data_IF_136960371939
#
_entry.id   IF_136960371939
#
_cell.length_a   1.000
_cell.length_b   1.000
_cell.length_c   1.000
_cell.angle_alpha   90.00
_cell.angle_beta   90.00
_cell.angle_gamma   90.00
#
_symmetry.space_group_name_H-M   'P 1'
#
loop_
_entity.id
_entity.type
_entity.pdbx_description
1 polymer ?
#
# COMPACT_ATOMS: atom_id res chain seq x y z
N UNK A 1 -37.91 22.04 58.44
CA UNK A 1 -36.96 23.11 57.73
C UNK A 1 -36.98 22.86 56.19
N UNK A 2 -37.24 23.96 55.86
CA UNK A 2 -37.57 23.68 54.06
C UNK A 2 -36.52 23.80 53.28
N UNK A 3 -36.43 23.16 51.63
CA UNK A 3 -35.78 22.51 51.14
C UNK A 3 -35.54 23.88 50.29
N UNK A 4 -34.32 24.33 50.25
CA UNK A 4 -34.15 25.86 49.05
C UNK A 4 -33.93 24.81 47.66
N UNK A 5 -35.00 25.30 47.07
CA UNK A 5 -34.93 25.32 45.64
C UNK A 5 -34.37 26.09 44.61
N UNK A 6 -32.57 26.23 44.54
CA UNK A 6 -31.94 27.12 43.47
C UNK A 6 -30.90 26.54 42.98
N UNK A 7 -31.70 25.59 42.18
CA UNK A 7 -31.16 24.86 40.60
C UNK A 7 -31.05 25.72 40.14
N UNK A 8 -30.74 26.59 39.26
CA UNK A 8 -30.72 27.56 38.00
C UNK A 8 -29.93 26.38 37.00
N UNK A 9 -30.72 26.31 35.78
CA UNK A 9 -30.30 24.90 34.58
C UNK A 9 -28.62 25.63 34.16
N UNK A 10 -27.53 25.46 33.62
CA UNK A 10 -26.46 26.14 33.54
C UNK A 10 -26.48 26.43 31.86
N UNK A 11 -26.25 27.86 31.80
CA UNK A 11 -26.23 28.13 30.70
C UNK A 11 -25.20 27.53 29.43
N UNK A 12 -26.13 27.85 28.24
CA UNK A 12 -25.43 26.66 26.82
C UNK A 12 -24.21 27.56 26.71
N UNK A 13 -23.41 26.63 26.30
CA UNK A 13 -22.04 27.10 25.65
C UNK A 13 -22.07 28.42 24.42
N UNK A 14 -20.95 29.24 25.06
CA UNK A 14 -21.12 30.31 24.12
C UNK A 14 -20.83 29.37 22.70
N UNK A 15 -21.54 30.35 21.38
CA UNK A 15 -20.83 30.15 20.16
C UNK A 15 -19.55 30.36 19.88
N UNK A 16 -18.80 29.74 19.38
CA UNK A 16 -17.48 29.73 19.02
C UNK A 16 -17.84 30.54 17.42
N UNK A 17 -17.45 31.66 17.17
CA UNK A 17 -17.55 31.84 15.96
C UNK A 17 -16.46 31.86 14.77
N UNK A 18 -17.15 30.71 14.53
CA UNK A 18 -15.95 29.94 13.15
C UNK A 18 -15.24 30.81 12.12
N UNK A 19 -14.44 31.90 12.23
CA UNK A 19 -14.13 32.20 11.22
C UNK A 19 -12.92 31.94 10.41
N UNK A 20 -12.79 30.33 10.20
CA UNK A 20 -12.48 29.41 9.89
C UNK A 20 -13.16 28.86 8.00
N UNK A 21 -13.99 29.15 8.36
CA UNK A 21 -14.87 28.46 7.25
C UNK A 21 -15.10 29.43 6.13
N UNK A 22 -14.65 30.66 6.03
CA UNK A 22 -14.41 31.41 4.29
C UNK A 22 -13.25 30.92 3.76
N UNK A 23 -11.92 30.90 3.93
CA UNK A 23 -10.74 30.38 3.67
C UNK A 23 -10.63 29.32 3.04
N UNK A 24 -11.43 28.33 3.20
CA UNK A 24 -11.48 26.48 2.72
C UNK A 24 -11.97 26.74 1.23
N UNK A 25 -12.91 27.44 0.98
CA UNK A 25 -13.54 27.37 -0.31
C UNK A 25 -12.57 27.90 -1.48
N UNK A 26 -11.54 29.18 -1.47
CA UNK A 26 -11.01 29.25 -2.58
C UNK A 26 -9.64 28.42 -3.31
N UNK A 27 -9.10 27.58 -2.65
CA UNK A 27 -8.60 26.27 -3.30
C UNK A 27 -9.09 25.61 -4.46
N UNK A 28 -9.75 26.28 -5.68
CA UNK A 28 -9.99 25.27 -6.44
C UNK A 28 -8.80 24.30 -6.82
N UNK A 29 -8.87 23.44 -7.32
CA UNK A 29 -8.13 22.39 -7.87
C UNK A 29 -7.41 22.94 -8.91
N UNK A 30 -6.32 22.96 -8.66
CA UNK A 30 -5.64 23.52 -10.21
C UNK A 30 -5.43 21.72 -10.78
N UNK A 31 -6.10 21.68 -12.12
CA UNK A 31 -6.01 20.56 -12.96
C UNK A 31 -4.65 20.64 -12.87
N UNK A 32 -3.89 19.59 -12.77
CA UNK A 32 -2.34 19.24 -13.24
C UNK A 32 -2.55 18.69 -14.49
N UNK A 33 -2.39 19.48 -15.26
CA UNK A 33 -2.52 18.85 -16.64
C UNK A 33 -1.13 17.78 -16.93
N UNK A 34 -1.16 17.00 -17.02
CA UNK A 34 0.09 16.16 -17.68
C UNK A 34 0.54 15.89 -18.96
N UNK A 35 1.47 16.47 -19.26
CA UNK A 35 2.04 16.25 -20.34
C UNK A 35 2.18 14.29 -20.82
N UNK A 36 1.92 14.21 -21.75
CA UNK A 36 2.16 12.41 -22.16
C UNK A 36 2.21 12.66 -23.72
N UNK A 37 3.29 11.61 -23.57
CA UNK A 37 4.02 11.18 -24.78
C UNK A 37 3.29 10.41 -25.68
N UNK A 38 2.65 11.05 -26.84
CA UNK A 38 1.86 10.25 -27.75
C UNK A 38 2.79 9.58 -29.14
N UNK A 39 2.34 8.37 -29.40
CA UNK A 39 2.70 8.23 -31.19
C UNK A 39 1.87 8.81 -31.66
N UNK A 40 1.83 9.50 -32.75
CA UNK A 40 1.23 10.18 -34.06
C UNK A 40 0.75 8.94 -35.21
N UNK A 41 1.34 7.90 -35.45
CA UNK A 41 0.69 7.12 -36.14
C UNK A 41 -0.06 6.13 -35.39
N UNK A 42 0.30 5.53 -34.23
CA UNK A 42 -0.85 4.92 -33.81
C UNK A 42 -1.20 6.03 -31.92
N UNK A 43 -2.17 6.66 -31.84
CA UNK A 43 -2.55 7.30 -30.65
C UNK A 43 -2.66 6.41 -29.80
N UNK A 44 -2.98 5.22 -29.71
CA UNK A 44 -3.71 4.52 -28.83
C UNK A 44 -2.27 3.17 -28.43
N UNK A 45 -1.63 3.14 -29.00
CA UNK A 45 -0.30 2.30 -27.84
C UNK A 45 0.14 3.22 -26.96
N UNK A 46 0.90 2.31 -25.85
CA UNK A 46 1.85 3.39 -24.85
C UNK A 46 2.95 3.42 -25.02
N UNK A 47 3.60 4.28 -24.09
CA UNK A 47 5.55 4.76 -24.27
C UNK A 47 5.73 3.50 -23.66
N UNK A 48 6.01 2.23 -23.87
CA UNK A 48 6.94 1.53 -23.41
C UNK A 48 8.30 1.59 -22.49
N UNK A 49 8.57 1.77 -21.12
CA UNK A 49 9.88 1.81 -20.73
C UNK A 49 10.23 0.83 -19.57
N UNK A 50 11.56 0.44 -20.22
CA UNK A 50 12.06 -0.57 -19.67
C UNK A 50 13.52 -0.37 -18.88
N UNK A 51 13.88 0.20 -18.09
CA UNK A 51 14.75 0.92 -17.61
C UNK A 51 15.51 1.89 -18.50
N UNK A 52 17.03 1.96 -18.44
CA UNK A 52 17.20 3.25 -19.20
C UNK A 52 17.50 3.36 -20.61
N UNK A 53 17.52 2.56 -21.09
CA UNK A 53 18.04 1.94 -22.27
C UNK A 53 16.86 1.48 -23.72
N UNK A 54 15.59 1.35 -22.68
CA UNK A 54 14.70 0.56 -23.78
C UNK A 54 12.99 1.39 -23.21
N UNK A 55 12.85 2.29 -24.58
CA UNK A 55 12.00 3.14 -25.05
C UNK A 55 11.49 3.24 -26.48
N UNK A 56 10.04 2.42 -26.46
CA UNK A 56 9.13 2.12 -27.68
C UNK A 56 8.04 2.35 -27.69
N UNK A 57 7.41 2.73 -28.54
CA UNK A 57 5.42 2.78 -28.75
C UNK A 57 5.26 1.15 -28.86
N UNK A 58 4.29 0.76 -27.66
CA UNK A 58 3.90 -0.67 -28.07
C UNK A 58 2.95 -1.03 -27.68
N UNK A 59 2.55 -2.53 -27.41
CA UNK A 59 1.36 -2.33 -26.44
C UNK A 59 1.87 -3.89 -26.01
N UNK A 60 1.63 -4.57 -24.70
CA UNK A 60 1.86 -5.34 -23.86
C UNK A 60 0.55 -6.30 -23.83
N UNK A 61 1.38 -7.76 -23.88
CA UNK A 61 0.14 -8.92 -24.04
C UNK A 61 0.48 -10.06 -22.67
N UNK A 62 -0.62 -9.59 -21.72
CA UNK A 62 -0.44 -10.06 -20.79
C UNK A 62 -1.73 -11.73 -20.62
N UNK A 63 -0.37 -12.50 -20.63
CA UNK A 63 -1.09 -14.03 -20.98
C UNK A 63 -1.03 -14.92 -19.68
N UNK A 64 -2.17 -15.37 -19.34
CA UNK A 64 -2.30 -16.60 -18.26
C UNK A 64 -2.00 -17.73 -19.05
N UNK A 65 -1.25 -18.75 -18.55
CA UNK A 65 -1.02 -20.08 -19.40
C UNK A 65 -1.45 -21.13 -17.72
N UNK A 66 -2.01 -22.32 -17.93
CA UNK A 66 -1.70 -23.53 -17.10
C UNK A 66 -0.11 -24.14 -17.33
N UNK A 67 -0.42 -25.23 -16.31
CA UNK A 67 1.12 -25.65 -15.67
C UNK A 67 1.98 -26.47 -17.32
N UNK A 68 1.07 -26.29 -18.20
CA UNK A 68 1.49 -27.42 -19.36
C UNK A 68 1.86 -26.47 -20.54
N UNK A 69 2.04 -24.84 -19.83
CA UNK A 69 2.13 -24.01 -21.19
C UNK A 69 0.99 -23.58 -21.90
N UNK A 70 -0.58 -23.94 -22.09
CA UNK A 70 -1.64 -23.92 -22.54
C UNK A 70 -2.06 -22.03 -22.16
N UNK A 71 -1.84 -21.54 -23.52
CA UNK A 71 -2.52 -20.50 -23.07
C UNK A 71 -4.01 -20.50 -22.68
N UNK A 72 -4.18 -20.06 -21.51
CA UNK A 72 -5.99 -19.46 -20.86
C UNK A 72 -6.41 -18.68 -21.49
N UNK A 73 -5.56 -17.41 -21.61
CA UNK A 73 -6.57 -15.81 -22.07
C UNK A 73 -4.86 -15.21 -21.99
N UNK A 74 -5.53 -14.15 -22.70
CA UNK A 74 -4.46 -13.22 -22.75
C UNK A 74 -5.19 -11.73 -23.20
N UNK A 75 -4.93 -10.80 -22.57
CA UNK A 75 -5.63 -9.05 -22.39
C UNK A 75 -4.32 -8.41 -23.17
N UNK A 76 -4.58 -7.66 -23.87
CA UNK A 76 -3.58 -6.94 -24.41
C UNK A 76 -3.82 -5.15 -24.28
N UNK A 77 -2.84 -4.29 -23.54
CA UNK A 77 -2.77 -3.25 -22.57
C UNK A 77 -1.88 -2.28 -23.79
N UNK A 78 -2.12 -0.91 -23.95
CA UNK A 78 -1.20 0.06 -24.13
C UNK A 78 0.40 -0.20 -23.55
N UNK A 79 1.61 -0.36 -23.89
CA UNK A 79 2.64 -0.25 -23.28
C UNK A 79 3.34 0.25 -21.83
N UNK A 80 2.33 1.09 -21.68
CA UNK A 80 2.29 2.13 -20.60
C UNK A 80 1.61 1.66 -19.35
N UNK A 81 1.13 0.69 -19.41
CA UNK A 81 0.21 -0.19 -18.26
C UNK A 81 0.81 -1.14 -17.47
N UNK A 82 1.19 -0.60 -15.97
CA UNK A 82 1.71 -1.43 -15.46
C UNK A 82 0.80 -3.13 -15.10
N UNK A 83 1.58 -4.37 -15.16
CA UNK A 83 1.23 -5.69 -15.23
C UNK A 83 0.12 -6.10 -13.97
N UNK A 84 0.17 -5.25 -13.08
CA UNK A 84 -0.74 -5.03 -11.96
C UNK A 84 -1.92 -4.51 -11.99
N UNK A 85 -1.83 -3.64 -13.21
CA UNK A 85 -3.11 -3.34 -13.59
C UNK A 85 -4.05 -4.51 -14.42
N UNK A 86 -3.19 -4.60 -15.42
CA UNK A 86 -3.95 -5.90 -16.38
C UNK A 86 -4.29 -6.95 -15.51
N UNK A 87 -3.74 -7.23 -14.53
CA UNK A 87 -3.78 -8.55 -13.84
C UNK A 87 -5.56 -9.16 -13.49
N UNK A 88 -6.28 -7.49 -13.12
CA UNK A 88 -7.66 -8.03 -12.85
C UNK A 88 -8.13 -8.88 -13.77
N UNK A 89 -8.19 -7.81 -15.43
CA UNK A 89 -8.85 -8.47 -16.21
C UNK A 89 -8.66 -9.73 -16.52
N UNK A 90 -7.31 -10.51 -16.53
CA UNK A 90 -6.64 -11.64 -17.06
C UNK A 90 -7.19 -12.22 -15.65
N UNK A 91 -7.13 -12.11 -14.54
CA UNK A 91 -7.72 -12.97 -13.05
C UNK A 91 -9.39 -13.37 -13.42
N UNK A 92 -9.79 -12.21 -13.59
CA UNK A 92 -11.08 -12.51 -13.58
C UNK A 92 -11.85 -13.47 -14.92
N UNK A 93 -11.55 -12.90 -16.31
CA UNK A 93 -11.48 -13.74 -17.06
C UNK A 93 -10.98 -15.59 -17.08
N UNK A 94 -9.91 -15.43 -16.44
CA UNK A 94 -9.74 -16.77 -16.07
C UNK A 94 -10.39 -17.59 -14.92
N UNK A 95 -10.51 -17.27 -13.87
CA UNK A 95 -11.16 -17.54 -12.51
C UNK A 95 -13.01 -17.81 -12.89
N UNK A 96 -13.61 -17.09 -14.19
CA UNK A 96 -14.43 -17.47 -14.74
C UNK A 96 -15.02 -18.36 -15.80
N UNK A 97 -13.53 -19.01 -16.61
CA UNK A 97 -14.01 -20.02 -17.31
C UNK A 97 -13.43 -21.18 -16.68
N UNK A 98 -12.27 -21.27 -16.06
CA UNK A 98 -11.62 -21.97 -15.30
C UNK A 98 -11.89 -22.17 -13.68
N UNK A 99 -13.21 -22.45 -13.21
CA UNK A 99 -13.51 -22.09 -11.84
C UNK A 99 -12.44 -23.08 -11.13
N UNK A 100 -12.34 -24.02 -10.91
CA UNK A 100 -11.15 -24.78 -10.53
C UNK A 100 -9.93 -24.49 -10.10
N UNK A 101 -9.26 -23.37 -10.62
CA UNK A 101 -7.93 -22.56 -10.39
C UNK A 101 -8.32 -22.47 -8.72
N UNK A 102 -6.86 -22.98 -8.46
CA UNK A 102 -6.53 -23.17 -6.94
C UNK A 102 -5.34 -21.97 -6.81
N UNK A 103 -4.30 -21.99 -7.36
CA UNK A 103 -3.02 -21.58 -7.62
C UNK A 103 -3.21 -20.81 -8.73
N UNK A 104 -2.47 -19.33 -8.19
CA UNK A 104 -2.14 -18.49 -9.16
C UNK A 104 -0.57 -18.49 -8.80
N UNK A 105 0.17 -19.12 -10.05
CA UNK A 105 1.66 -18.25 -10.06
C UNK A 105 2.06 -17.21 -11.09
N UNK A 106 2.50 -16.36 -10.19
CA UNK A 106 3.38 -14.96 -10.73
C UNK A 106 4.42 -14.49 -10.58
N UNK A 107 5.01 -13.41 -11.03
CA UNK A 107 6.32 -12.72 -10.72
C UNK A 107 6.15 -11.92 -9.63
N UNK A 108 7.57 -11.47 -8.81
CA UNK A 108 7.22 -10.63 -8.01
C UNK A 108 6.50 -9.42 -8.21
N UNK A 109 6.22 -8.77 -9.14
CA UNK A 109 5.61 -7.48 -9.27
C UNK A 109 4.31 -7.29 -9.77
N UNK A 110 3.59 -8.49 -9.42
CA UNK A 110 2.20 -9.21 -9.30
C UNK A 110 1.69 -9.07 -7.40
N UNK A 111 2.87 -8.77 -7.04
CA UNK A 111 2.59 -9.00 -5.11
C UNK A 111 2.41 -7.81 -4.79
N UNK A 112 0.93 -7.20 -5.01
CA UNK A 112 0.49 -5.92 -4.55
C UNK A 112 -0.46 -6.25 -3.13
N UNK A 113 -1.02 -5.43 -2.45
CA UNK A 113 -1.49 -5.43 -1.29
C UNK A 113 -3.09 -5.58 -2.26
N UNK A 114 -3.60 -5.17 -3.05
CA UNK A 114 -4.73 -5.63 -3.71
C UNK A 114 -4.70 -6.80 -4.57
N UNK A 115 -3.55 -7.16 -5.13
CA UNK A 115 -3.63 -9.02 -5.80
C UNK A 115 -3.51 -9.72 -4.73
N UNK A 116 -3.19 -9.61 -4.09
CA UNK A 116 -3.16 -10.52 -2.80
C UNK A 116 -4.36 -10.57 -2.21
N UNK A 117 -5.03 -9.54 -1.83
CA UNK A 117 -6.09 -9.95 -1.00
C UNK A 117 -7.50 -10.33 -2.05
N UNK A 118 -7.58 -9.65 -3.22
CA UNK A 118 -8.37 -10.42 -4.41
C UNK A 118 -8.28 -11.96 -4.34
N UNK A 119 -7.07 -12.51 -4.39
CA UNK A 119 -6.31 -13.78 -4.78
C UNK A 119 -7.28 -14.61 -3.68
N UNK A 120 -6.99 -14.39 -2.11
CA UNK A 120 -6.94 -15.00 -0.95
C UNK A 120 -8.64 -14.75 -0.64
N UNK A 121 -9.16 -13.88 -0.92
CA UNK A 121 -10.82 -13.52 -0.75
C UNK A 121 -11.51 -14.44 -1.66
N UNK A 122 -11.09 -14.68 -3.13
CA UNK A 122 -11.51 -16.00 -3.14
C UNK A 122 -11.38 -17.34 -3.19
N UNK A 123 -10.74 -17.02 -2.00
CA UNK A 123 -10.35 -18.73 -1.40
C UNK A 123 -9.11 -19.41 -2.61
N UNK A 124 -8.62 -18.88 -3.14
CA UNK A 124 -6.85 -19.12 -3.83
C UNK A 124 -6.05 -18.70 -3.25
N UNK A 125 -4.84 -19.03 -3.51
CA UNK A 125 -3.45 -19.22 -3.00
C UNK A 125 -2.84 -18.68 -4.01
N UNK A 126 -1.77 -17.31 -4.23
CA UNK A 126 -0.93 -16.56 -4.65
C UNK A 126 0.54 -16.67 -4.63
N UNK A 127 1.17 -17.43 -5.71
CA UNK A 127 2.43 -18.07 -5.44
C UNK A 127 3.51 -17.15 -6.00
N UNK A 128 3.71 -16.39 -5.41
CA UNK A 128 5.57 -15.52 -6.03
C UNK A 128 6.77 -15.20 -5.53
N UNK A 129 7.77 -15.10 -6.68
CA UNK A 129 9.01 -15.23 -5.93
C UNK A 129 9.06 -13.96 -4.81
N UNK A 130 9.65 -14.53 -3.97
CA UNK A 130 10.24 -14.28 -2.71
C UNK A 130 11.05 -12.78 -2.75
N UNK A 131 10.33 -11.69 -2.61
CA UNK A 131 11.63 -10.35 -2.94
C UNK A 131 11.40 -9.80 -0.88
N UNK A 132 12.59 -9.41 -0.77
CA UNK A 132 12.90 -9.33 0.37
C UNK A 132 13.29 -7.70 0.50
N UNK A 133 12.54 -7.65 1.46
CA UNK A 133 12.55 -6.16 1.60
C UNK A 133 13.70 -5.28 1.48
N UNK A 134 13.23 -3.95 1.31
CA UNK A 134 14.60 -2.85 1.18
C UNK A 134 14.64 -2.39 2.86
N UNK A 135 16.56 -2.19 3.21
CA UNK A 135 16.42 -1.77 4.29
C UNK A 135 17.23 -0.24 3.99
N UNK A 136 17.00 0.55 4.77
CA UNK A 136 18.36 1.71 4.36
C UNK A 136 19.44 0.56 4.60
N UNK A 137 20.71 1.49 3.61
CA UNK A 137 21.73 0.86 3.73
C UNK A 137 22.43 1.49 4.77
N UNK A 138 23.39 -0.06 5.88
CA UNK A 138 23.59 0.23 7.34
C UNK A 138 22.58 0.17 8.17
N UNK A 139 21.18 0.44 8.15
CA UNK A 139 20.47 0.69 8.80
C UNK A 139 19.91 -1.06 9.87
N UNK A 140 19.29 -0.29 10.61
CA UNK A 140 18.72 -1.55 11.13
C UNK A 140 17.38 -2.50 9.98
N UNK A 141 17.21 -3.59 10.15
CA UNK A 141 16.82 -4.92 9.31
C UNK A 141 15.04 -4.22 9.33
N UNK A 142 14.39 -4.41 8.61
CA UNK A 142 13.21 -4.41 8.64
C UNK A 142 12.30 -5.04 9.74
N UNK A 143 12.91 -6.64 9.71
CA UNK A 143 12.09 -7.30 10.56
C UNK A 143 12.29 -6.77 12.06
N UNK A 144 13.01 -6.24 12.59
CA UNK A 144 13.74 -5.73 14.14
C UNK A 144 12.38 -4.36 14.54
N UNK A 145 11.57 -4.05 13.68
CA UNK A 145 10.34 -3.42 14.09
C UNK A 145 9.10 -4.26 13.78
N UNK A 146 8.86 -5.05 15.09
CA UNK A 146 7.90 -5.78 15.12
C UNK A 146 6.53 -5.01 15.53
N UNK A 147 5.29 -5.28 14.56
CA UNK A 147 3.67 -5.11 14.56
C UNK A 147 3.30 -5.52 15.64
N UNK A 148 3.04 -4.98 16.66
CA UNK A 148 1.89 -5.71 17.61
C UNK A 148 0.68 -5.45 17.01
N UNK A 149 -0.51 -6.41 16.83
CA UNK A 149 -1.62 -6.35 16.35
C UNK A 149 -2.65 -5.92 16.97
N UNK A 150 -2.40 -6.66 19.22
CA UNK A 150 -3.35 -6.07 19.79
C UNK A 150 -3.20 -4.76 20.17
N UNK A 151 -2.09 -4.43 20.26
CA UNK A 151 -1.80 -2.43 20.51
C UNK A 151 -1.99 -1.52 19.21
N UNK A 152 -1.78 -2.15 18.36
CA UNK A 152 -1.70 -1.68 17.11
C UNK A 152 -1.08 -0.74 16.96
N UNK A 153 0.15 -0.86 17.15
CA UNK A 153 1.46 -0.23 16.78
C UNK A 153 2.82 -1.13 16.43
N UNK A 154 4.29 -0.13 16.32
CA UNK A 154 5.04 -0.90 16.31
C UNK A 154 6.54 -1.17 17.38
N UNK A 155 6.69 -2.01 17.48
CA UNK A 155 8.22 -1.94 18.48
C UNK A 155 9.39 -1.45 17.93
N UNK A 156 10.39 -1.14 18.12
CA UNK A 156 11.51 -0.59 17.35
C UNK A 156 12.42 -1.76 17.91
N UNK A 157 13.31 -1.03 17.30
CA UNK A 157 14.50 -2.71 18.15
C UNK A 157 15.07 -1.76 19.59
N UNK A 158 15.15 -0.63 19.89
CA UNK A 158 15.16 -0.23 21.65
C UNK A 158 13.82 -0.09 22.60
N UNK A 159 12.76 -1.24 22.09
CA UNK A 159 12.20 -1.34 22.70
C UNK A 159 11.17 -0.43 23.03
N UNK A 160 11.08 0.87 22.46
CA UNK A 160 10.06 1.99 21.85
C UNK A 160 8.58 1.62 20.89
N UNK A 161 7.59 1.90 21.37
CA UNK A 161 6.14 2.22 21.00
C UNK A 161 6.64 2.89 20.35
N UNK A 162 6.14 2.73 18.75
CA UNK A 162 5.86 3.71 17.54
C UNK A 162 4.66 3.80 17.27
N UNK A 163 3.16 4.69 17.78
CA UNK A 163 2.28 4.81 17.46
C UNK A 163 1.86 4.99 17.07
N UNK A 164 0.43 4.43 16.24
CA UNK A 164 -0.39 5.02 15.09
C UNK A 164 -0.52 6.78 15.20
N UNK A 165 -0.27 6.95 14.51
CA UNK A 165 -0.56 8.79 13.69
C UNK A 165 -1.32 8.86 12.44
N UNK A 166 -1.56 8.11 11.69
CA UNK A 166 -2.78 8.13 10.29
C UNK A 166 -2.89 7.53 9.40
N UNK A 167 -3.36 7.19 8.53
CA UNK A 167 -3.48 6.11 7.11
C UNK A 167 -3.35 7.33 6.13
N UNK A 168 -2.47 7.11 5.27
CA UNK A 168 -2.36 7.89 3.71
C UNK A 168 -3.65 7.32 2.62
N UNK A 169 -4.20 8.50 1.55
CA UNK A 169 -4.85 7.90 0.52
C UNK A 169 -4.82 6.62 -0.12
N UNK A 170 -3.56 6.04 -0.26
CA UNK A 170 -2.94 4.62 -0.70
C UNK A 170 -3.08 3.57 0.34
N UNK A 171 -3.64 3.80 1.26
CA UNK A 171 -4.29 2.57 2.66
C UNK A 171 -2.86 2.43 3.34
N UNK A 172 -2.00 3.01 3.48
CA UNK A 172 -0.95 3.06 4.57
C UNK A 172 -0.96 3.51 5.62
N UNK A 173 -1.01 2.56 6.86
CA UNK A 173 -1.07 2.73 7.77
C UNK A 173 0.14 3.69 8.54
N UNK A 174 0.44 4.82 9.37
CA UNK A 174 2.09 5.49 9.94
C UNK A 174 2.01 5.22 10.96
N UNK A 175 2.77 4.68 11.68
CA UNK A 175 3.26 4.27 12.95
C UNK A 175 4.57 5.33 13.50
N UNK A 176 4.47 6.24 14.06
CA UNK A 176 5.94 7.59 14.31
C UNK A 176 6.01 7.26 15.92
N UNK A 177 7.38 7.04 16.07
CA UNK A 177 8.34 7.47 17.52
C UNK A 177 7.87 8.70 18.03
N UNK A 178 8.04 9.03 19.04
CA UNK A 178 8.58 10.01 20.11
C UNK A 178 9.65 10.84 19.71
N UNK A 179 10.01 12.16 19.32
CA UNK A 179 11.21 12.03 19.13
C UNK A 179 11.62 12.69 19.99
N UNK A 180 11.59 12.83 21.19
CA UNK A 180 12.06 13.62 22.58
C UNK A 180 12.81 12.24 23.22
N UNK A 181 12.35 10.77 22.78
CA UNK A 181 13.23 9.19 23.16
C UNK A 181 14.17 9.16 22.21
N UNK A 182 13.85 9.43 20.71
CA UNK A 182 14.53 9.37 19.81
C UNK A 182 15.89 10.25 19.46
N UNK A 183 15.79 11.40 20.26
CA UNK A 183 16.73 12.08 20.02
C UNK A 183 18.05 12.17 20.90
N UNK A 184 18.08 11.11 21.69
CA UNK A 184 19.01 10.98 22.50
C UNK A 184 18.95 8.89 22.39
N UNK A 185 18.38 8.38 21.47
CA UNK A 185 18.77 7.14 21.32
C UNK A 185 19.86 6.69 20.52
N UNK A 186 20.73 5.44 21.03
CA UNK A 186 22.04 5.41 20.92
C UNK A 186 21.89 4.75 19.26
N UNK A 187 20.89 3.92 18.83
CA UNK A 187 20.56 3.57 17.85
C UNK A 187 19.87 4.61 16.31
N UNK A 188 20.08 5.91 16.70
CA UNK A 188 19.19 6.78 15.56
C UNK A 188 20.07 7.17 14.79
N UNK A 189 20.96 6.58 14.39
CA UNK A 189 21.85 6.27 13.37
C UNK A 189 22.00 5.52 12.49
N UNK A 190 21.19 4.16 12.69
CA UNK A 190 20.77 3.03 12.50
C UNK A 190 19.50 3.21 11.58
N UNK A 191 18.70 4.02 12.63
CA UNK A 191 17.11 3.93 12.22
C UNK A 191 16.61 5.11 11.57
N UNK A 192 16.90 6.18 11.73
CA UNK A 192 16.43 7.40 11.41
C UNK A 192 17.43 8.86 10.82
N UNK A 193 17.78 9.23 9.80
CA UNK A 193 17.89 10.73 9.05
C UNK A 193 17.43 11.78 9.43
N UNK A 194 15.87 11.68 9.75
CA UNK A 194 14.89 12.06 9.83
C UNK A 194 15.18 13.69 10.94
N UNK A 195 15.17 15.24 10.37
CA UNK A 195 15.78 16.26 10.94
C UNK A 195 14.92 16.45 12.63
N UNK A 196 13.77 15.96 12.63
CA UNK A 196 12.60 16.08 13.26
C UNK A 196 12.95 14.66 14.23
N UNK A 197 13.97 13.84 14.59
CA UNK A 197 14.03 12.91 15.16
C UNK A 197 13.21 11.71 14.87
N UNK A 198 12.36 11.81 14.43
CA UNK A 198 11.38 10.50 14.06
C UNK A 198 11.49 9.31 13.23
N UNK A 199 11.01 8.48 13.52
CA UNK A 199 10.78 7.06 12.73
C UNK A 199 9.95 7.07 12.13
N UNK A 200 9.36 6.46 11.23
CA UNK A 200 8.41 6.54 10.31
C UNK A 200 8.32 4.96 10.00
N UNK A 201 7.57 4.15 10.37
CA UNK A 201 6.77 3.07 9.56
C UNK A 201 5.69 2.56 8.82
N UNK A 202 5.90 2.17 8.02
CA UNK A 202 4.42 1.81 6.88
C UNK A 202 3.63 0.74 7.29
N UNK A 203 2.45 0.72 7.44
CA UNK A 203 2.01 -1.17 6.79
C UNK A 203 0.74 -0.49 6.51
N UNK A 204 0.73 -1.96 5.03
CA UNK A 204 -0.73 -1.43 4.49
C UNK A 204 -1.70 -1.97 5.32
N UNK A 205 -3.35 -1.71 4.78
CA UNK A 205 -4.10 -2.30 5.69
C UNK A 205 -4.65 -3.67 5.17
N UNK A 206 -4.14 -3.83 3.82
CA UNK A 206 -3.85 -5.28 3.86
C UNK A 206 -2.98 -5.91 3.75
N UNK A 207 -1.69 -5.94 4.57
CA UNK A 207 -0.39 -6.18 4.95
C UNK A 207 -0.89 -7.59 5.26
N UNK A 208 -1.62 -8.06 6.01
CA UNK A 208 -1.64 -9.16 6.57
C UNK A 208 -1.86 -10.40 4.87
N UNK A 209 -2.58 -10.12 4.16
CA UNK A 209 -2.83 -10.88 2.84
C UNK A 209 -1.49 -10.99 1.82
N UNK A 210 -0.35 -9.89 1.97
CA UNK A 210 0.54 -10.31 1.81
C UNK A 210 1.66 -10.77 2.22
N UNK A 211 1.49 -10.87 3.58
CA UNK A 211 2.40 -11.65 4.53
C UNK A 211 1.54 -13.28 4.41
N UNK A 212 0.30 -13.73 4.32
CA UNK A 212 -0.22 -15.01 3.69
C UNK A 212 0.37 -15.15 2.25
N UNK A 213 0.87 -14.26 1.65
CA UNK A 213 1.77 -14.84 0.22
C UNK A 213 2.70 -15.11 0.36
N UNK A 214 3.81 -14.30 1.46
CA UNK A 214 4.96 -14.81 1.97
C UNK A 214 4.52 -16.56 1.82
N UNK A 215 3.94 -16.74 3.28
CA UNK A 215 3.60 -17.86 3.83
C UNK A 215 3.66 -18.87 3.05
N UNK A 216 2.49 -18.78 1.77
CA UNK A 216 1.99 -19.89 1.00
C UNK A 216 3.64 -20.60 0.24
N UNK A 217 4.40 -20.10 0.62
CA UNK A 217 6.02 -20.53 0.09
C UNK A 217 6.36 -22.13 0.86
N UNK A 218 5.45 -21.81 2.40
CA UNK A 218 5.93 -22.57 3.38
C UNK A 218 4.73 -24.42 3.04
N UNK A 219 3.97 -24.02 1.88
CA UNK A 219 3.19 -24.99 2.04
C UNK A 219 3.05 -25.49 0.51
N UNK A 220 2.35 -27.35 0.88
CA UNK A 220 3.12 -28.01 -0.69
C UNK A 220 1.96 -27.27 -1.58
N UNK A 221 1.15 -25.94 -1.91
CA UNK A 221 0.90 -25.30 -2.82
C UNK A 221 1.59 -24.66 -3.23
N UNK A 222 2.80 -24.55 -3.12
CA UNK A 222 3.92 -23.24 -3.61
C UNK A 222 5.09 -24.35 -4.49
#
# INVERSE_FOLDING_TARGET
KPFDDDDEPPKPPKKCKDNTSKKKLARRKKEKTRIVTQSVTDPDCGLFVKGSHERQFAYEAHTACDSHGFVLETVVTPGNVHDSVAFDEVYDKVTKTFPETETIVADSAYKTPHICKKVFDDGRVLSTAYKRPQTMKGGHEWWKYVYDEFYDCVICPEYQILKYATTNRDGYREYKSDPKICTNCPSRELCTHSKDCVKTVQRHIWKDYEELADDARYTPKY
#
